data_IF_920118798134
#
_entry.id   IF_920118798134
#
_cell.length_a   1.000
_cell.length_b   1.000
_cell.length_c   1.000
_cell.angle_alpha   90.00
_cell.angle_beta   90.00
_cell.angle_gamma   90.00
#
_symmetry.space_group_name_H-M   'P 1'
#
loop_
_entity.id
_entity.type
_entity.pdbx_description
1 polymer ?
#
# COMPACT_ATOMS: atom_id res chain seq x y z
N UNK A 1 -17.18 -21.56 -11.39
CA UNK A 1 -17.83 -20.45 -10.65
C UNK A 1 -16.87 -20.42 -9.19
N UNK A 2 -17.24 -19.50 -8.51
CA UNK A 2 -16.20 -19.07 -7.12
C UNK A 2 -16.18 -20.35 -5.97
N UNK A 3 -16.83 -21.03 -6.10
CA UNK A 3 -16.90 -22.48 -5.54
C UNK A 3 -15.84 -23.40 -6.00
N UNK A 4 -15.38 -23.56 -7.21
CA UNK A 4 -14.37 -23.98 -7.82
C UNK A 4 -12.78 -23.54 -7.33
N UNK A 5 -12.92 -22.34 -7.18
CA UNK A 5 -11.57 -21.92 -6.43
C UNK A 5 -11.89 -21.63 -5.24
N UNK A 6 -12.67 -22.13 -4.60
CA UNK A 6 -12.74 -22.16 -2.70
C UNK A 6 -12.29 -24.35 -2.55
N UNK A 7 -12.79 -24.37 -3.83
CA UNK A 7 -12.61 -25.99 -3.66
C UNK A 7 -11.06 -26.38 -3.69
N UNK A 8 -10.29 -25.86 -5.03
CA UNK A 8 -9.06 -25.04 -5.57
C UNK A 8 -8.40 -25.24 -4.01
N UNK A 9 -8.79 -23.68 -3.52
CA UNK A 9 -8.19 -23.18 -2.55
C UNK A 9 -8.04 -24.47 -1.40
N UNK A 10 -8.98 -25.10 -1.12
CA UNK A 10 -8.78 -26.15 -0.06
C UNK A 10 -8.31 -27.31 -0.49
N UNK A 11 -7.85 -27.82 -1.52
CA UNK A 11 -7.15 -29.40 -2.46
C UNK A 11 -5.74 -29.02 -2.55
N UNK A 12 -5.27 -28.19 -3.41
CA UNK A 12 -3.71 -27.73 -3.59
C UNK A 12 -2.72 -27.27 -2.07
N UNK A 13 -1.90 -28.54 -1.55
CA UNK A 13 -1.06 -28.04 -0.69
C UNK A 13 0.09 -27.25 -1.67
N UNK A 14 0.01 -27.49 -2.83
CA UNK A 14 0.99 -26.70 -3.76
C UNK A 14 0.00 -25.51 -4.16
N UNK A 15 0.51 -24.18 -3.66
CA UNK A 15 -0.19 -22.90 -5.03
C UNK A 15 0.93 -22.27 -5.41
N UNK A 16 0.82 -22.27 -6.74
CA UNK A 16 1.80 -22.15 -7.93
C UNK A 16 1.67 -20.35 -7.54
N UNK A 17 2.57 -19.66 -8.10
CA UNK A 17 2.62 -17.83 -8.32
C UNK A 17 1.73 -17.85 -9.13
N UNK A 18 1.09 -18.59 -10.11
CA UNK A 18 0.29 -17.77 -11.43
C UNK A 18 -1.70 -18.04 -10.35
N UNK A 19 -1.55 -18.71 -9.75
CA UNK A 19 -2.91 -19.05 -9.05
C UNK A 19 -3.27 -18.55 -8.01
N UNK A 20 -2.32 -17.88 -7.06
CA UNK A 20 -2.66 -16.87 -5.74
C UNK A 20 -2.87 -15.09 -7.11
N UNK A 21 -1.91 -15.13 -8.30
CA UNK A 21 -2.01 -13.74 -8.93
C UNK A 21 -4.35 -13.59 -9.34
N UNK A 22 -3.93 -15.20 -9.93
CA UNK A 22 -5.59 -14.77 -10.49
C UNK A 22 -6.44 -14.44 -9.40
N UNK A 23 -6.24 -15.21 -8.59
CA UNK A 23 -7.43 -15.60 -6.98
C UNK A 23 -7.41 -14.08 -6.60
N UNK A 24 -6.61 -13.40 -6.47
CA UNK A 24 -6.33 -12.08 -5.92
C UNK A 24 -6.91 -10.75 -7.37
N UNK A 25 -6.50 -11.47 -8.10
CA UNK A 25 -6.91 -10.22 -9.64
C UNK A 25 -8.78 -10.02 -9.28
N UNK A 26 -9.50 -11.36 -9.21
CA UNK A 26 -10.67 -11.85 -9.31
C UNK A 26 -11.14 -11.31 -8.02
N UNK A 27 -10.30 -11.33 -6.65
CA UNK A 27 -11.26 -11.17 -5.55
C UNK A 27 -10.94 -9.43 -5.59
N UNK A 28 -10.12 -9.18 -5.95
CA UNK A 28 -9.94 -7.53 -6.60
C UNK A 28 -10.90 -6.61 -7.14
N UNK A 29 -11.37 -7.72 -8.51
CA UNK A 29 -12.46 -7.33 -9.54
C UNK A 29 -13.97 -7.13 -8.89
N UNK A 30 -14.01 -8.30 -8.05
CA UNK A 30 -14.97 -8.66 -7.10
C UNK A 30 -15.55 -7.97 -5.85
N UNK A 31 -14.66 -7.16 -5.48
CA UNK A 31 -14.49 -6.08 -4.12
C UNK A 31 -14.45 -6.96 -2.63
N UNK A 32 -14.62 -7.77 -3.43
CA UNK A 32 -14.43 -8.74 -1.56
C UNK A 32 -13.55 -8.97 -1.05
N UNK A 33 -12.95 -7.93 -0.61
CA UNK A 33 -11.59 -7.64 0.10
C UNK A 33 -11.02 -8.81 1.12
N UNK A 34 -12.58 -8.68 2.14
CA UNK A 34 -13.10 -9.55 3.34
C UNK A 34 -11.80 -11.19 3.11
N UNK A 35 -12.53 -11.68 1.97
CA UNK A 35 -12.23 -13.40 1.72
C UNK A 35 -10.92 -13.37 1.34
N UNK A 36 -10.48 -12.22 0.91
CA UNK A 36 -9.21 -12.10 0.23
C UNK A 36 -7.95 -12.11 1.63
N UNK A 37 -8.70 -11.35 2.37
CA UNK A 37 -7.62 -11.43 3.90
C UNK A 37 -7.81 -12.76 4.53
N UNK A 38 -8.91 -13.62 4.59
CA UNK A 38 -8.67 -14.67 5.42
C UNK A 38 -8.26 -15.54 4.35
N UNK A 39 -7.87 -15.77 3.31
CA UNK A 39 -7.72 -16.60 2.56
C UNK A 39 -5.82 -15.99 2.63
N UNK A 40 -5.13 -14.93 2.67
CA UNK A 40 -3.85 -15.05 3.22
C UNK A 40 -3.59 -15.28 4.30
N UNK A 41 -4.22 -14.98 5.74
CA UNK A 41 -4.09 -15.48 7.04
C UNK A 41 -3.70 -17.04 6.49
N UNK A 42 -4.47 -18.16 5.82
CA UNK A 42 -4.93 -19.28 5.52
C UNK A 42 -3.50 -19.59 4.51
N UNK A 43 -2.70 -18.90 4.14
CA UNK A 43 -1.40 -19.24 3.46
C UNK A 43 -0.11 -18.83 3.92
N UNK A 44 -0.59 -17.83 4.76
CA UNK A 44 0.44 -17.14 5.60
C UNK A 44 0.60 -18.37 6.83
N UNK A 45 -0.18 -18.75 7.37
CA UNK A 45 -0.22 -20.18 8.57
C UNK A 45 0.92 -21.62 7.64
N UNK A 46 0.60 -21.32 6.77
CA UNK A 46 1.53 -22.32 5.91
C UNK A 46 2.39 -22.47 5.28
N UNK A 47 3.56 -21.55 5.46
CA UNK A 47 5.04 -21.07 5.16
C UNK A 47 4.86 -21.42 3.34
N UNK A 48 4.34 -21.04 2.72
CA UNK A 48 4.39 -20.50 1.67
C UNK A 48 5.42 -19.71 1.26
N UNK A 49 6.59 -19.56 1.14
CA UNK A 49 7.46 -18.58 0.55
C UNK A 49 7.27 -17.42 -0.52
N UNK A 50 6.48 -16.63 -0.21
CA UNK A 50 5.93 -15.63 -1.11
C UNK A 50 6.94 -14.90 -1.67
N UNK A 51 8.12 -15.39 -2.18
CA UNK A 51 9.42 -14.62 -2.49
C UNK A 51 9.14 -14.17 -3.49
N UNK A 52 8.81 -14.50 -5.01
CA UNK A 52 8.85 -14.17 -6.35
C UNK A 52 7.79 -13.87 -6.81
N UNK A 53 6.38 -14.28 -6.70
CA UNK A 53 5.28 -13.48 -6.90
C UNK A 53 4.66 -11.94 -7.15
N UNK A 54 4.84 -11.53 -5.40
CA UNK A 54 3.90 -10.82 -5.09
C UNK A 54 3.73 -9.19 -5.56
N UNK A 55 4.72 -8.90 -6.53
CA UNK A 55 4.67 -7.49 -6.73
C UNK A 55 3.78 -6.86 -7.74
N UNK A 56 3.03 -8.04 -8.73
CA UNK A 56 2.40 -7.93 -9.72
C UNK A 56 1.11 -7.89 -9.45
N UNK A 57 0.91 -8.96 -8.38
CA UNK A 57 -0.58 -8.98 -7.81
C UNK A 57 -0.58 -8.33 -7.04
N UNK A 58 -0.21 -7.27 -6.01
CA UNK A 58 0.03 -6.71 -4.75
C UNK A 58 -0.43 -5.17 -5.47
N UNK A 59 0.06 -4.65 -7.14
CA UNK A 59 0.22 -3.41 -7.22
C UNK A 59 -1.25 -3.89 -8.22
N UNK A 60 -1.35 -5.04 -8.46
CA UNK A 60 -2.84 -5.05 -9.46
C UNK A 60 -4.05 -5.01 -8.02
N UNK A 61 -3.79 -5.33 -7.30
CA UNK A 61 -5.54 -5.42 -5.89
C UNK A 61 -5.13 -3.23 -5.58
N UNK A 62 -4.09 -3.23 -5.42
CA UNK A 62 -3.82 -1.53 -5.35
C UNK A 62 -4.07 -0.48 -6.54
N UNK A 63 -4.07 -0.52 -7.47
CA UNK A 63 -4.31 -0.15 -8.51
C UNK A 63 -5.94 -0.16 -8.94
N UNK A 64 -6.63 -1.03 -9.00
CA UNK A 64 -7.48 -1.47 -9.54
C UNK A 64 -9.13 -1.02 -8.50
N UNK A 65 -8.24 -0.97 -7.28
CA UNK A 65 -9.77 -0.46 -5.82
C UNK A 65 -9.30 0.08 -4.40
N UNK A 66 -10.19 1.02 -4.11
CA UNK A 66 -10.04 0.90 -2.44
C UNK A 66 -9.64 -0.27 -1.45
N UNK A 67 -9.31 -1.41 -2.22
CA UNK A 67 -8.95 -2.23 -1.41
C UNK A 67 -7.96 -1.99 -0.58
N UNK A 68 -7.63 -1.37 0.13
CA UNK A 68 -6.00 -0.90 1.09
C UNK A 68 -6.10 -2.11 2.20
N UNK A 69 -7.10 -2.86 2.74
CA UNK A 69 -6.73 -3.45 3.82
C UNK A 69 -6.05 -4.56 3.21
N UNK A 70 -6.63 -5.17 2.18
CA UNK A 70 -6.03 -6.79 1.44
C UNK A 70 -4.14 -6.21 1.32
N UNK A 71 -4.32 -5.15 0.58
CA UNK A 71 -2.69 -5.18 0.06
C UNK A 71 -1.95 -4.68 1.26
N UNK A 72 -2.22 -4.22 2.48
CA UNK A 72 -1.93 -3.81 3.75
C UNK A 72 -1.55 -5.54 4.06
N UNK A 73 -2.32 -6.44 4.27
CA UNK A 73 -1.97 -7.90 4.92
C UNK A 73 -1.09 -7.94 3.89
N UNK A 74 -1.11 -8.01 2.51
CA UNK A 74 -0.12 -8.93 1.91
C UNK A 74 1.35 -7.91 2.17
N UNK A 75 1.40 -6.28 2.60
CA UNK A 75 2.89 -6.01 3.17
C UNK A 75 3.42 -6.90 4.15
N UNK A 76 2.23 -7.35 5.37
CA UNK A 76 2.44 -7.30 6.36
C UNK A 76 3.11 -8.96 6.35
N UNK A 77 2.63 -9.71 5.58
CA UNK A 77 3.13 -11.12 5.28
C UNK A 77 4.10 -11.17 4.45
N UNK A 78 4.52 -10.32 3.50
CA UNK A 78 6.13 -10.11 3.10
C UNK A 78 7.32 -10.26 3.73
N UNK A 79 7.73 -11.38 3.64
CA UNK A 79 8.96 -11.52 4.86
C UNK A 79 9.90 -9.80 3.99
N UNK A 80 10.37 -9.70 3.06
CA UNK A 80 11.07 -8.99 2.08
C UNK A 80 10.38 -7.66 1.64
N UNK A 81 9.58 -6.92 2.10
CA UNK A 81 9.06 -6.00 0.95
C UNK A 81 9.94 -4.84 0.19
N UNK A 82 9.43 -5.26 -1.08
CA UNK A 82 10.19 -3.96 -2.10
C UNK A 82 9.89 -2.57 -2.14
N UNK A 83 10.84 -2.11 -2.42
CA UNK A 83 9.96 -0.48 -2.88
C UNK A 83 8.84 -0.25 -3.78
N UNK A 84 8.55 -1.03 -4.47
CA UNK A 84 7.14 -1.36 -5.40
C UNK A 84 6.02 -1.45 -4.65
N UNK A 85 6.39 -2.26 -3.74
CA UNK A 85 5.38 -2.48 -3.01
C UNK A 85 4.86 -1.92 -1.87
N UNK A 86 5.98 -1.44 -1.27
CA UNK A 86 5.62 -0.03 -0.91
C UNK A 86 5.21 1.20 -1.11
N UNK A 87 4.97 1.31 -2.28
CA UNK A 87 4.89 2.22 -2.97
C UNK A 87 3.47 2.14 -3.65
N UNK A 88 3.34 1.37 -4.15
CA UNK A 88 1.87 0.95 -4.36
C UNK A 88 0.91 1.03 -3.34
N UNK A 89 1.37 0.64 -1.85
CA UNK A 89 0.28 0.65 -0.86
C UNK A 89 0.31 1.81 -0.47
N UNK A 90 1.26 3.04 -0.42
CA UNK A 90 1.17 4.37 0.05
C UNK A 90 0.12 4.58 -1.59
N UNK A 91 0.30 5.13 -2.55
CA UNK A 91 -1.31 5.00 -3.28
C UNK A 91 -2.32 4.72 -3.08
N UNK A 92 -2.61 3.38 -2.51
CA UNK A 92 -3.75 3.18 -2.40
C UNK A 92 -4.00 4.13 -0.89
N UNK A 93 -3.28 4.20 -0.14
CA UNK A 93 -3.49 4.96 1.35
C UNK A 93 -4.48 6.36 1.28
N UNK A 94 -3.53 7.27 -0.52
CA UNK A 94 -3.76 8.01 -0.80
C UNK A 94 -4.81 8.15 -1.22
N UNK A 95 -5.21 7.22 -1.88
CA UNK A 95 -6.63 7.48 -2.69
C UNK A 95 -7.78 7.06 -1.73
N UNK A 96 -7.71 6.04 -0.87
CA UNK A 96 -8.57 5.85 0.43
C UNK A 96 -8.45 6.89 1.52
N UNK A 97 -7.92 8.48 1.49
CA UNK A 97 -7.86 9.25 2.40
C UNK A 97 -7.23 8.67 3.97
N UNK A 98 -6.46 7.64 3.86
CA UNK A 98 -5.65 6.70 4.71
C UNK A 98 -4.57 7.37 5.35
N UNK A 99 -4.43 8.26 6.05
CA UNK A 99 -2.85 9.29 6.32
C UNK A 99 -2.02 8.66 7.37
N UNK A 100 -2.75 8.06 8.32
CA UNK A 100 -2.45 7.01 9.18
C UNK A 100 -1.38 5.78 8.94
N UNK A 101 -2.28 5.11 8.23
CA UNK A 101 -1.47 4.02 7.28
C UNK A 101 -0.75 4.31 6.49
N UNK A 102 -0.87 5.14 5.30
CA UNK A 102 0.70 5.92 4.76
C UNK A 102 2.04 6.12 5.66
N UNK A 103 1.45 7.18 7.10
CA UNK A 103 2.85 7.41 7.77
C UNK A 103 3.32 5.99 8.83
N UNK A 104 2.64 5.13 8.54
CA UNK A 104 2.97 4.25 9.19
C UNK A 104 3.79 3.15 8.41
N UNK A 105 3.13 3.05 7.28
CA UNK A 105 3.92 2.56 6.41
C UNK A 105 5.13 3.33 5.80
N UNK A 106 5.17 4.62 5.31
CA UNK A 106 6.39 4.91 5.48
C UNK A 106 7.85 4.30 6.64
N UNK A 107 7.12 4.55 7.99
CA UNK A 107 8.02 3.80 9.27
C UNK A 107 8.69 2.97 9.18
N UNK A 108 7.61 1.52 8.56
CA UNK A 108 7.97 0.46 8.09
C UNK A 108 8.59 0.28 7.44
N UNK A 109 8.87 1.33 6.17
CA UNK A 109 9.81 0.81 5.26
C UNK A 109 11.29 1.48 5.21
N UNK A 110 11.18 2.44 6.78
CA UNK A 110 12.57 3.10 7.22
C UNK A 110 13.10 1.72 7.98
N UNK A 111 12.70 0.83 8.49
CA UNK A 111 12.74 -0.49 9.62
C UNK A 111 13.12 -1.46 8.61
N UNK A 112 12.75 -1.66 7.41
CA UNK A 112 13.01 -2.89 6.91
C UNK A 112 13.76 -2.05 5.70
N UNK A 113 14.84 -0.83 5.99
CA UNK A 113 15.76 -0.58 5.08
C UNK A 113 15.87 -0.40 3.53
N UNK A 114 14.47 -0.16 3.29
CA UNK A 114 14.26 0.01 1.74
C UNK A 114 14.30 1.21 1.64
N UNK A 115 14.28 1.86 0.52
CA UNK A 115 15.18 3.26 -0.09
C UNK A 115 13.85 3.91 -0.45
N UNK A 116 13.94 5.28 0.13
CA UNK A 116 12.08 5.94 -0.51
C UNK A 116 12.48 6.24 -1.67
N UNK A 117 11.56 6.24 -2.17
CA UNK A 117 11.47 6.76 -3.43
C UNK A 117 10.28 8.40 -4.00
N UNK A 118 10.36 9.02 -4.66
CA UNK A 118 9.40 10.09 -5.11
C UNK A 118 8.01 9.63 -4.88
N UNK A 119 7.76 8.57 -5.33
CA UNK A 119 6.04 7.83 -5.29
C UNK A 119 5.71 7.91 -4.11
N UNK A 120 6.78 7.00 -2.75
CA UNK A 120 6.53 7.00 -1.62
C UNK A 120 6.33 8.24 -1.04
N UNK A 121 6.77 9.13 -1.01
CA UNK A 121 6.79 10.37 -0.22
C UNK A 121 5.50 11.25 -1.26
N UNK A 122 5.47 11.40 -2.46
CA UNK A 122 4.16 11.78 -2.79
C UNK A 122 2.79 11.45 -2.06
N UNK A 123 3.05 9.93 -2.03
CA UNK A 123 1.54 9.70 -2.30
C UNK A 123 1.39 9.71 -0.45
N UNK A 124 2.56 9.79 0.09
CA UNK A 124 2.30 10.03 1.96
C UNK A 124 2.06 11.59 1.63
N UNK A 125 2.61 12.20 1.31
CA UNK A 125 1.97 13.76 1.51
C UNK A 125 0.68 14.08 1.01
N UNK A 126 0.53 14.01 -0.23
CA UNK A 126 -0.94 13.83 -0.39
C UNK A 126 -1.86 13.36 0.40
N UNK A 127 -1.49 12.19 0.89
CA UNK A 127 -2.63 11.63 2.00
C UNK A 127 -2.79 12.28 3.28
N UNK A 128 -1.34 12.28 3.58
CA UNK A 128 -1.56 13.73 5.15
C UNK A 128 -2.62 14.91 4.49
N UNK A 129 -2.46 15.52 3.15
CA UNK A 129 -3.12 16.99 2.61
C UNK A 129 -4.57 16.64 2.71
N UNK A 130 -4.84 15.44 2.23
CA UNK A 130 -6.62 14.49 2.56
C UNK A 130 -7.01 14.54 3.96
N UNK A 131 -6.34 14.33 4.57
CA UNK A 131 -6.13 14.31 5.75
C UNK A 131 -6.36 15.52 6.89
N UNK A 132 -6.13 16.50 6.41
CA UNK A 132 -6.03 17.97 7.02
C UNK A 132 -4.36 17.97 7.92
N UNK A 133 -3.64 17.06 7.72
CA UNK A 133 -2.36 16.65 8.14
C UNK A 133 -1.13 17.03 8.12
N UNK A 134 -1.40 18.97 7.79
CA UNK A 134 0.04 19.72 7.27
C UNK A 134 1.22 19.71 8.02
N UNK A 135 1.15 19.17 9.05
CA UNK A 135 2.84 18.84 9.86
C UNK A 135 3.08 18.11 9.34
N UNK A 136 2.49 16.52 9.65
CA UNK A 136 3.07 15.72 8.88
C UNK A 136 3.77 15.34 7.41
N UNK A 137 2.95 16.32 6.54
CA UNK A 137 3.20 16.82 5.22
C UNK A 137 4.10 17.34 5.44
N UNK A 138 4.58 18.42 6.29
CA UNK A 138 5.70 19.18 6.13
C UNK A 138 6.67 18.33 6.43
N UNK A 139 6.65 17.22 7.64
CA UNK A 139 7.77 16.05 8.07
C UNK A 139 8.05 15.43 7.08
N UNK A 140 7.59 14.91 6.59
CA UNK A 140 7.51 14.00 4.98
C UNK A 140 8.50 14.86 3.86
N UNK A 141 7.94 16.10 3.49
CA UNK A 141 8.35 16.49 2.98
C UNK A 141 9.78 17.40 2.96
N UNK A 142 9.96 17.94 4.34
CA UNK A 142 11.90 17.71 4.79
C UNK A 142 12.82 16.86 5.32
N UNK A 143 11.57 15.34 5.05
CA UNK A 143 12.72 14.27 5.02
C UNK A 143 13.14 14.14 3.89
N UNK A 144 12.54 14.31 2.86
CA UNK A 144 12.85 14.41 1.26
C UNK A 144 14.07 14.79 1.06
N UNK A 145 14.43 15.91 1.31
CA UNK A 145 15.99 16.88 1.28
C UNK A 145 17.04 15.66 2.02
N UNK A 146 16.77 15.15 3.52
CA UNK A 146 17.89 14.20 4.11
C UNK A 146 17.95 12.95 3.33
N UNK A 147 17.36 12.60 2.36
CA UNK A 147 17.27 11.52 1.69
C UNK A 147 17.95 11.69 -0.02
N UNK A 148 18.15 12.90 -0.03
CA UNK A 148 18.87 13.52 -1.31
C UNK A 148 17.67 13.08 -2.43
N UNK A 149 16.45 13.11 -2.32
CA UNK A 149 15.08 12.92 -2.97
C UNK A 149 14.77 14.41 -3.43
N UNK A 150 14.30 14.70 -4.60
CA UNK A 150 13.93 16.58 -5.34
C UNK A 150 12.74 15.78 -5.04
N UNK A 151 12.02 16.76 -4.42
CA UNK A 151 10.37 16.78 -4.63
C UNK A 151 10.18 17.39 -5.99
N UNK A 152 8.90 16.57 -6.14
CA UNK A 152 8.12 16.96 -7.20
C UNK A 152 7.16 17.69 -7.53
N UNK A 153 6.57 18.39 -8.49
CA UNK A 153 5.64 19.33 -8.82
C UNK A 153 4.32 18.68 -7.51
N UNK A 154 4.23 17.53 -6.80
CA UNK A 154 2.73 17.05 -6.55
C UNK A 154 2.99 17.21 -5.17
N UNK A 155 4.41 17.24 -4.43
CA UNK A 155 4.61 17.15 -3.13
C UNK A 155 4.59 18.31 -3.17
N UNK A 156 5.24 19.39 -3.51
CA UNK A 156 5.12 21.12 -3.80
C UNK A 156 3.67 21.48 -3.36
N UNK A 157 2.71 20.93 -4.74
CA UNK A 157 1.09 21.73 -4.32
C UNK A 157 1.04 20.92 -3.46
N UNK A 158 0.53 19.77 -3.25
CA UNK A 158 0.35 19.34 -1.67
C UNK A 158 0.83 19.99 -0.28
N UNK A 159 1.80 19.96 0.05
CA UNK A 159 2.38 21.00 1.28
C UNK A 159 1.58 21.77 1.07
N UNK A 160 1.71 23.13 -0.33
CA UNK A 160 1.37 24.53 0.00
C UNK A 160 -0.32 24.50 0.23
N UNK A 161 -0.98 23.41 -0.19
CA UNK A 161 -2.49 22.87 -0.14
C UNK A 161 -3.14 22.70 1.21
N UNK A 162 -1.94 22.22 1.61
CA UNK A 162 -2.05 21.80 3.00
C UNK A 162 -2.05 22.60 4.16
N UNK A 163 -0.99 23.39 4.22
CA UNK A 163 -0.81 24.93 4.84
C UNK A 163 -1.81 25.92 4.29
N UNK A 164 -1.98 25.98 3.09
CA UNK A 164 -3.38 27.43 3.04
C UNK A 164 -4.56 26.74 3.90
N UNK A 165 -4.33 25.64 3.96
CA UNK A 165 -5.91 25.06 4.86
C UNK A 165 -5.80 25.33 5.99
N UNK A 166 -4.74 25.48 6.78
CA UNK A 166 -4.60 26.01 8.37
C UNK A 166 -4.72 27.38 8.33
N UNK A 167 -4.35 27.69 7.40
CA UNK A 167 -4.57 29.39 7.61
C UNK A 167 -5.99 29.89 7.45
N UNK A 168 -6.80 28.94 7.12
CA UNK A 168 -8.28 29.65 7.04
C UNK A 168 -9.01 28.36 8.39
N UNK A 169 -8.37 27.99 9.20
CA UNK A 169 -9.07 27.94 10.24
C UNK A 169 -8.20 29.07 11.42
N UNK A 170 -7.67 29.87 11.29
CA UNK A 170 -7.19 30.65 12.16
C UNK A 170 -7.56 32.03 11.85
N UNK A 171 -8.77 32.54 11.06
CA UNK A 171 -9.65 33.49 11.60
C UNK A 171 -11.66 32.74 11.52
#
# INVERSE_FOLDING_TARGET
GLDVLVDFVHASDQWEPGDVASLVQALTKRRQWEKAITLLDNMASRSVRLHMVNTGVVVSAFTRCDAWPVALSLVAEIARPDAVLYSSALSACERGGHWTLALRLLGDMYKARVPYNNVVCSAAISACEGGGRWAEALAVFAAMDRVALEPDRICWNSVMSACAKVGRWEM
#
